data_IF_818866285153
#
_entry.id   IF_818866285153
#
_cell.length_a   1.000
_cell.length_b   1.000
_cell.length_c   1.000
_cell.angle_alpha   90.00
_cell.angle_beta   90.00
_cell.angle_gamma   90.00
#
_symmetry.space_group_name_H-M   'P 1'
#
loop_
_entity.id
_entity.type
_entity.pdbx_description
1 polymer ?
#
# COMPACT_ATOMS: atom_id res chain seq x y z
N UNK A 1 -8.32 15.72 8.35
CA UNK A 1 -9.71 15.41 7.59
C UNK A 1 -10.10 15.78 6.50
N UNK A 2 -10.68 15.25 5.44
CA UNK A 2 -11.46 15.90 4.44
C UNK A 2 -12.22 18.01 4.14
N UNK A 3 -11.57 18.44 3.44
CA UNK A 3 -12.63 19.69 3.08
C UNK A 3 -13.59 19.44 1.81
N UNK A 4 -14.43 20.27 2.11
CA UNK A 4 -15.18 20.63 1.09
C UNK A 4 -15.65 21.91 1.44
N UNK A 5 -16.02 22.75 0.64
CA UNK A 5 -16.10 24.11 0.54
C UNK A 5 -17.15 24.67 -0.55
N UNK A 6 -18.45 24.60 -0.54
CA UNK A 6 -19.50 24.89 -1.54
C UNK A 6 -19.38 25.82 -2.31
N UNK A 7 -18.91 26.97 -1.76
CA UNK A 7 -17.98 28.03 -2.70
C UNK A 7 -17.36 27.66 -3.71
N UNK A 8 -16.44 27.35 -3.68
CA UNK A 8 -15.23 26.97 -3.99
C UNK A 8 -15.17 25.24 -5.28
N UNK A 9 -15.71 24.53 -4.54
CA UNK A 9 -15.56 23.14 -4.72
C UNK A 9 -17.37 22.50 -5.15
N UNK A 10 -18.16 23.15 -5.66
CA UNK A 10 -18.99 22.74 -6.17
C UNK A 10 -19.10 21.58 -7.36
N UNK A 11 -17.93 21.88 -7.92
CA UNK A 11 -17.39 20.98 -9.41
C UNK A 11 -17.05 19.73 -9.21
N UNK A 12 -16.91 19.44 -8.14
CA UNK A 12 -16.39 18.17 -7.02
C UNK A 12 -17.55 17.65 -6.99
N UNK A 13 -19.00 18.24 -7.22
CA UNK A 13 -20.05 16.85 -6.00
C UNK A 13 -20.29 16.10 -7.51
N UNK A 14 -20.53 16.13 -8.45
CA UNK A 14 -20.83 15.51 -9.75
C UNK A 14 -19.53 14.51 -9.90
N UNK A 15 -18.40 14.47 -8.98
CA UNK A 15 -16.88 13.83 -9.58
C UNK A 15 -16.30 13.47 -8.52
N UNK A 16 -15.46 13.67 -7.79
CA UNK A 16 -14.62 13.19 -6.69
C UNK A 16 -15.64 13.53 -5.44
N UNK A 17 -16.82 13.73 -5.16
CA UNK A 17 -17.37 13.14 -3.98
C UNK A 17 -18.83 11.99 -3.89
N UNK A 18 -19.14 12.12 -5.82
CA UNK A 18 -19.55 11.23 -5.92
C UNK A 18 -18.80 9.84 -5.89
N UNK A 19 -17.78 9.70 -6.22
CA UNK A 19 -16.86 8.80 -6.52
C UNK A 19 -16.24 8.33 -5.07
N UNK A 20 -16.58 9.19 -4.03
CA UNK A 20 -15.92 8.79 -2.85
C UNK A 20 -17.48 8.07 -1.89
N UNK A 21 -18.37 8.69 -1.91
CA UNK A 21 -19.67 8.20 -1.85
C UNK A 21 -20.24 6.89 -1.68
N UNK A 22 -19.57 6.63 -3.31
CA UNK A 22 -19.57 4.99 -4.07
C UNK A 22 -18.43 3.90 -3.17
N UNK A 23 -17.69 4.61 -3.20
CA UNK A 23 -16.47 3.55 -2.50
C UNK A 23 -16.87 3.32 -1.00
N UNK A 24 -16.80 4.36 -0.59
CA UNK A 24 -17.18 4.53 1.10
C UNK A 24 -18.71 3.50 1.48
N UNK A 25 -19.55 3.49 0.36
CA UNK A 25 -20.84 2.58 0.69
C UNK A 25 -20.10 1.34 0.31
N UNK A 26 -19.07 0.86 -0.76
CA UNK A 26 -18.67 -0.82 -0.84
C UNK A 26 -17.95 -1.06 -0.13
N UNK A 27 -17.09 0.20 0.92
CA UNK A 27 -16.36 -0.98 1.78
C UNK A 27 -17.18 -1.37 3.12
N UNK A 28 -17.91 0.27 3.61
CA UNK A 28 -18.91 -0.25 4.55
C UNK A 28 -19.56 -1.28 4.54
N UNK A 29 -20.29 -1.72 3.11
CA UNK A 29 -21.11 -3.02 2.92
C UNK A 29 -19.95 -4.10 3.54
N UNK A 30 -19.03 -4.21 2.63
CA UNK A 30 -18.05 -5.38 3.05
C UNK A 30 -16.95 -5.42 4.30
N UNK A 31 -17.38 -4.44 5.15
CA UNK A 31 -16.64 -4.32 6.39
C UNK A 31 -17.87 -4.79 7.67
N UNK A 32 -19.32 -4.30 7.07
CA UNK A 32 -20.09 -5.08 7.96
C UNK A 32 -20.08 -6.46 7.96
N UNK A 33 -19.88 -7.14 6.56
CA UNK A 33 -20.25 -8.92 6.03
C UNK A 33 -18.71 -9.66 6.69
N UNK A 34 -18.34 -8.52 7.21
CA UNK A 34 -16.86 -9.33 7.61
C UNK A 34 -16.31 -9.17 9.19
N UNK A 35 -16.96 -8.34 9.50
CA UNK A 35 -16.22 -8.07 10.98
C UNK A 35 -17.60 -8.11 12.12
N UNK A 36 -17.34 -8.98 13.13
CA UNK A 36 -18.23 -8.89 14.10
C UNK A 36 -18.48 -7.67 14.92
N UNK A 37 -17.49 -6.68 15.38
CA UNK A 37 -18.06 -5.64 15.68
C UNK A 37 -17.86 -4.17 14.91
N UNK A 38 -18.66 -4.41 14.18
CA UNK A 38 -19.03 -3.69 12.86
C UNK A 38 -20.32 -2.82 13.26
N UNK A 39 -20.91 -2.47 14.60
CA UNK A 39 -21.41 -1.37 14.48
C UNK A 39 -21.30 -0.46 14.48
N UNK A 40 -20.41 0.01 14.62
CA UNK A 40 -19.33 1.54 13.84
C UNK A 40 -19.92 1.72 12.03
N UNK A 41 -19.30 1.20 11.78
CA UNK A 41 -19.63 0.47 10.13
C UNK A 41 -21.20 0.75 9.68
N UNK A 42 -22.23 -0.24 10.51
CA UNK A 42 -23.21 0.16 10.18
C UNK A 42 -24.06 1.68 10.58
N UNK A 43 -23.78 2.29 11.90
CA UNK A 43 -24.36 3.38 11.82
C UNK A 43 -23.74 4.41 10.83
N UNK A 44 -22.33 4.34 10.70
CA UNK A 44 -21.97 5.29 9.55
C UNK A 44 -22.98 5.23 7.98
N UNK A 45 -23.11 3.51 7.61
CA UNK A 45 -23.81 3.34 6.33
C UNK A 45 -24.99 4.09 6.45
N UNK A 46 -25.79 3.59 7.29
CA UNK A 46 -27.20 4.38 7.51
C UNK A 46 -27.29 5.80 7.52
N UNK A 47 -26.34 6.65 7.84
CA UNK A 47 -26.24 8.10 7.69
C UNK A 47 -25.58 7.95 6.24
N UNK A 48 -24.68 7.16 5.29
CA UNK A 48 -24.53 7.54 4.18
C UNK A 48 -25.58 7.40 3.55
N UNK A 49 -26.70 6.08 3.64
CA UNK A 49 -27.99 6.25 2.47
C UNK A 49 -28.86 6.91 2.75
N UNK A 50 -29.36 7.74 4.46
CA UNK A 50 -29.71 8.98 4.36
C UNK A 50 -29.58 10.38 3.40
N UNK A 51 -27.94 10.39 3.70
CA UNK A 51 -27.22 11.38 2.56
C UNK A 51 -27.28 11.02 1.22
N UNK A 52 -27.43 9.91 0.43
CA UNK A 52 -27.74 9.32 -0.73
C UNK A 52 -29.11 9.71 -1.01
N UNK A 53 -29.86 9.31 -0.18
CA UNK A 53 -31.59 9.76 -0.52
C UNK A 53 -31.51 11.18 -0.87
N UNK A 54 -31.44 11.53 -0.13
CA UNK A 54 -31.63 13.01 -0.01
C UNK A 54 -30.81 13.62 -1.22
N UNK A 55 -29.79 13.01 -1.36
CA UNK A 55 -29.21 13.82 -2.74
C UNK A 55 -28.73 12.97 -3.98
N UNK A 56 -30.13 12.50 -4.07
CA UNK A 56 -29.66 11.26 -5.23
C UNK A 56 -29.69 11.60 -6.44
N UNK A 57 -30.07 12.84 -6.83
CA UNK A 57 -29.31 13.43 -7.87
C UNK A 57 -28.41 14.01 -7.65
N UNK A 58 -26.77 14.10 -7.74
CA UNK A 58 -26.04 15.01 -7.35
C UNK A 58 -25.72 15.93 -8.23
N UNK A 59 -25.98 15.63 -9.58
CA UNK A 59 -25.95 16.63 -10.79
C UNK A 59 -27.42 18.04 -10.66
N UNK A 60 -28.58 17.45 -10.16
CA UNK A 60 -29.19 18.65 -9.83
C UNK A 60 -28.73 19.36 -8.31
N UNK A 61 -28.26 18.96 -7.99
CA UNK A 61 -27.46 19.58 -6.83
C UNK A 61 -26.17 20.36 -7.15
N UNK A 62 -25.20 19.82 -7.86
CA UNK A 62 -24.77 20.72 -8.24
C UNK A 62 -25.14 22.21 -9.54
N UNK A 63 -26.09 21.66 -10.17
CA UNK A 63 -27.09 23.26 -10.77
C UNK A 63 -27.92 23.91 -9.85
N UNK A 64 -28.08 23.65 -8.80
CA UNK A 64 -28.99 24.43 -7.89
C UNK A 64 -27.98 25.44 -7.09
N UNK A 65 -26.69 24.67 -7.20
CA UNK A 65 -25.80 25.67 -6.00
C UNK A 65 -25.11 27.14 -7.24
N UNK A 66 -24.60 26.30 -8.12
CA UNK A 66 -24.21 27.04 -9.53
C UNK A 66 -24.99 28.22 -9.74
N UNK A 67 -26.11 28.02 -9.89
CA UNK A 67 -27.12 28.88 -9.81
C UNK A 67 -27.55 30.05 -9.09
N UNK A 68 -27.81 29.49 -7.77
CA UNK A 68 -27.62 30.25 -6.68
C UNK A 68 -25.97 31.49 -6.61
N UNK A 69 -24.86 30.60 -7.07
CA UNK A 69 -23.87 31.90 -7.21
C UNK A 69 -23.65 32.72 -8.59
N UNK A 70 -24.28 32.00 -9.24
CA UNK A 70 -24.69 32.70 -10.30
C UNK A 70 -25.79 34.18 -10.42
N UNK A 71 -26.65 33.74 -9.42
CA UNK A 71 -27.48 34.97 -9.06
C UNK A 71 -27.52 36.46 -9.23
N UNK A 72 -27.86 37.17 -9.69
CA UNK A 72 -27.72 38.63 -9.55
C UNK A 72 -27.29 39.49 -8.04
N UNK A 73 -27.66 39.01 -7.07
CA UNK A 73 -27.58 39.27 -5.66
C UNK A 73 -26.16 38.72 -5.18
N UNK A 74 -26.21 37.39 -5.60
CA UNK A 74 -24.52 36.74 -5.13
C UNK A 74 -23.60 37.03 -5.93
N UNK A 75 -23.66 37.29 -7.33
CA UNK A 75 -22.42 37.96 -8.23
C UNK A 75 -22.36 39.73 -7.81
N UNK A 76 -23.20 40.33 -7.91
CA UNK A 76 -23.21 41.84 -7.33
C UNK A 76 -22.19 41.85 -5.72
N UNK A 77 -22.43 41.20 -4.69
CA UNK A 77 -21.47 41.18 -3.53
C UNK A 77 -20.67 40.33 -3.76
N UNK A 78 -20.20 39.19 -4.65
CA UNK A 78 -19.02 39.00 -4.66
C UNK A 78 -18.16 40.23 -5.32
N UNK A 79 -19.01 40.83 -6.69
CA UNK A 79 -17.70 41.50 -7.13
C UNK A 79 -17.67 43.26 -6.45
N UNK A 80 -18.93 43.41 -5.38
CA UNK A 80 -18.82 44.39 -4.26
C UNK A 80 -17.14 43.99 -3.03
N UNK A 81 -17.26 42.93 -3.01
CA UNK A 81 -16.20 42.55 -1.38
C UNK A 81 -15.34 41.30 -1.90
N UNK A 82 -15.23 41.16 -3.06
CA UNK A 82 -14.12 40.00 -3.85
C UNK A 82 -14.30 38.87 -2.95
N UNK A 83 -15.55 37.97 -3.01
CA UNK A 83 -16.01 37.26 -1.85
C UNK A 83 -17.73 36.82 -2.22
N UNK A 84 -18.02 35.65 -2.61
CA UNK A 84 -19.70 35.66 -2.22
C UNK A 84 -19.49 35.45 -0.19
N UNK A 85 -20.86 35.77 -0.17
CA UNK A 85 -21.37 35.67 0.67
C UNK A 85 -21.62 33.97 1.96
N UNK A 86 -20.67 33.90 2.97
CA UNK A 86 -21.15 32.47 3.20
C UNK A 86 -22.30 31.75 3.24
N UNK A 87 -23.29 32.36 2.93
CA UNK A 87 -24.84 31.87 2.94
C UNK A 87 -25.41 31.67 1.36
N UNK A 88 -24.83 32.21 0.42
CA UNK A 88 -24.81 32.19 -0.76
C UNK A 88 -25.42 31.53 -1.36
N UNK A 89 -25.49 30.02 -0.97
CA UNK A 89 -26.18 28.97 -1.58
C UNK A 89 -26.97 28.02 0.00
N UNK A 90 -27.78 28.39 0.33
CA UNK A 90 -28.60 27.33 1.39
C UNK A 90 -28.34 25.99 0.56
N UNK A 91 -28.90 25.52 -0.07
CA UNK A 91 -28.43 23.93 -0.71
C UNK A 91 -26.99 23.59 -0.26
N UNK A 92 -25.96 24.30 -1.03
CA UNK A 92 -24.85 24.34 -0.75
C UNK A 92 -24.22 24.39 0.82
N UNK A 93 -24.82 25.40 1.84
CA UNK A 93 -24.46 25.30 3.04
C UNK A 93 -25.26 23.80 4.03
N UNK A 94 -25.96 23.25 3.40
CA UNK A 94 -26.89 21.93 3.60
C UNK A 94 -25.99 20.49 3.40
N UNK A 95 -26.01 21.12 2.16
CA UNK A 95 -24.90 19.49 1.42
C UNK A 95 -23.76 19.70 2.09
N UNK A 96 -22.71 21.04 2.00
CA UNK A 96 -21.50 20.50 3.01
C UNK A 96 -21.74 20.21 4.29
N UNK A 97 -22.52 20.68 5.45
CA UNK A 97 -22.93 20.30 6.36
C UNK A 97 -23.04 18.75 6.60
N UNK A 98 -23.71 18.25 5.70
CA UNK A 98 -24.15 16.74 5.51
C UNK A 98 -23.02 15.89 5.49
N UNK A 99 -22.48 16.25 4.20
CA UNK A 99 -21.15 15.71 3.63
C UNK A 99 -20.05 15.72 5.09
N UNK A 100 -19.74 17.10 5.43
CA UNK A 100 -18.53 16.89 6.41
C UNK A 100 -19.62 15.71 7.74
N UNK A 101 -20.34 15.80 7.58
CA UNK A 101 -20.65 14.67 9.16
C UNK A 101 -20.66 13.37 8.47
N UNK A 102 -20.46 12.82 7.31
CA UNK A 102 -19.65 11.94 6.92
C UNK A 102 -18.32 11.66 6.92
N UNK A 103 -17.49 12.69 6.79
CA UNK A 103 -16.02 13.04 7.03
C UNK A 103 -15.76 12.36 8.50
N UNK A 104 -16.66 13.08 9.68
CA UNK A 104 -16.30 12.99 10.79
C UNK A 104 -16.60 11.05 10.96
N UNK A 105 -17.49 10.82 10.38
CA UNK A 105 -17.76 9.28 10.58
C UNK A 105 -17.17 8.37 9.64
N UNK A 106 -15.83 8.78 8.46
CA UNK A 106 -15.19 8.27 8.32
C UNK A 106 -14.06 8.27 9.03
N UNK A 107 -14.03 9.12 9.74
CA UNK A 107 -12.52 9.13 10.83
C UNK A 107 -13.14 8.20 11.96
N UNK A 108 -14.48 8.32 12.47
CA UNK A 108 -14.51 7.38 13.80
C UNK A 108 -14.04 6.04 13.03
N UNK A 109 -14.29 5.33 11.91
CA UNK A 109 -14.26 4.06 11.15
C UNK A 109 -12.80 3.96 11.05
N UNK A 110 -12.49 4.92 10.50
CA UNK A 110 -10.37 4.51 10.07
C UNK A 110 -9.57 4.30 11.53
N UNK A 111 -10.33 4.71 12.89
CA UNK A 111 -9.65 4.75 14.03
C UNK A 111 -10.11 3.22 14.62
N UNK A 112 -11.41 2.54 14.14
CA UNK A 112 -11.74 1.53 14.40
C UNK A 112 -10.84 0.11 13.59
N UNK A 113 -10.99 1.07 11.88
CA UNK A 113 -10.18 0.00 10.91
C UNK A 113 -8.62 -0.18 11.62
N UNK A 114 -7.91 1.00 12.02
CA UNK A 114 -6.77 0.60 12.63
C UNK A 114 -6.30 -0.63 13.66
N UNK A 115 -7.41 -0.81 14.22
CA UNK A 115 -7.42 -2.00 15.18
C UNK A 115 -7.38 -3.24 14.41
N UNK A 116 -8.05 -3.31 13.16
CA UNK A 116 -7.74 -4.52 12.53
C UNK A 116 -6.46 -5.15 11.78
N UNK A 117 -5.85 -3.37 11.30
CA UNK A 117 -4.59 -3.61 11.14
C UNK A 117 -3.71 -4.45 11.91
N UNK A 118 -3.64 -3.79 13.38
CA UNK A 118 -3.01 -4.62 14.64
C UNK A 118 -3.05 -5.94 14.63
N UNK A 119 -4.62 -6.31 14.50
CA UNK A 119 -5.43 -7.98 15.08
C UNK A 119 -4.93 -8.54 13.65
N UNK A 120 -4.70 -8.17 12.73
CA UNK A 120 -4.69 -9.17 11.23
C UNK A 120 -3.48 -9.35 10.64
N UNK A 121 -2.55 -8.83 10.62
CA UNK A 121 -1.28 -8.29 10.67
C UNK A 121 -0.26 -9.27 11.26
N UNK A 122 0.12 -10.35 10.82
CA UNK A 122 1.12 -11.21 11.45
C UNK A 122 2.66 -10.21 11.48
N UNK A 123 3.11 -10.47 12.88
CA UNK A 123 4.46 -10.38 13.57
C UNK A 123 5.16 -10.81 12.59
N UNK A 124 6.37 -10.03 12.89
CA UNK A 124 7.42 -10.19 11.75
C UNK A 124 8.17 -11.55 12.70
N UNK A 125 8.28 -11.44 13.95
CA UNK A 125 9.02 -12.44 14.55
C UNK A 125 8.97 -13.44 14.05
N UNK A 126 6.99 -13.78 13.53
CA UNK A 126 6.25 -15.43 13.42
C UNK A 126 6.22 -15.12 12.36
N UNK A 127 6.75 -15.18 11.19
CA UNK A 127 6.75 -14.75 9.76
C UNK A 127 7.69 -16.43 9.60
N UNK A 128 7.08 -16.97 8.90
CA UNK A 128 7.64 -18.57 8.39
C UNK A 128 7.51 -18.79 6.88
N UNK A 129 8.14 -19.01 6.31
CA UNK A 129 8.53 -19.49 5.51
C UNK A 129 7.15 -21.03 4.70
N UNK A 130 6.43 -20.51 3.83
CA UNK A 130 5.14 -21.62 3.33
C UNK A 130 3.71 -21.42 4.54
N UNK A 131 3.93 -20.71 5.32
CA UNK A 131 2.94 -20.09 6.36
C UNK A 131 2.09 -19.20 5.77
N UNK A 132 0.96 -19.18 6.21
CA UNK A 132 0.11 -17.85 6.00
C UNK A 132 0.47 -16.83 6.81
N UNK A 133 0.46 -15.79 5.82
CA UNK A 133 1.21 -14.33 6.56
C UNK A 133 0.41 -13.48 5.96
N UNK A 134 0.30 -12.17 6.52
CA UNK A 134 -0.10 -10.76 6.08
C UNK A 134 0.74 -9.58 6.57
N UNK A 135 1.45 -9.22 5.59
CA UNK A 135 2.14 -7.51 6.16
C UNK A 135 2.31 -6.38 5.49
N UNK A 136 2.32 -5.14 6.08
CA UNK A 136 2.91 -3.99 5.28
C UNK A 136 4.11 -3.71 4.85
N UNK A 137 4.21 -3.80 3.77
CA UNK A 137 5.92 -3.38 3.17
C UNK A 137 6.35 -2.34 2.79
N UNK A 138 7.49 -1.75 3.04
CA UNK A 138 7.80 -1.06 1.28
C UNK A 138 9.07 -1.46 0.69
N UNK A 139 8.85 -1.67 -0.44
CA UNK A 139 9.39 -2.25 -1.60
C UNK A 139 10.15 -1.09 -1.48
N UNK A 140 11.49 -1.03 -1.32
CA UNK A 140 12.57 -0.09 -2.59
C UNK A 140 14.17 -0.68 -2.44
N UNK A 141 14.40 -0.20 -3.06
CA UNK A 141 16.00 -0.38 -3.64
C UNK A 141 16.84 -0.18 -2.41
N UNK A 142 16.10 0.72 -1.05
CA UNK A 142 17.10 1.20 -0.47
C UNK A 142 16.09 1.38 1.22
N UNK A 143 16.82 1.52 2.20
CA UNK A 143 16.52 1.65 3.30
C UNK A 143 15.72 2.94 3.53
N UNK A 144 14.37 2.38 4.16
CA UNK A 144 13.30 3.37 4.12
C UNK A 144 13.94 4.35 5.37
N UNK A 145 13.67 5.82 5.05
CA UNK A 145 14.35 6.81 5.57
C UNK A 145 15.94 7.36 5.14
N UNK A 146 16.62 6.63 4.32
CA UNK A 146 17.95 7.48 4.33
C UNK A 146 17.44 8.29 3.19
N UNK A 147 18.27 9.33 2.86
CA UNK A 147 18.38 10.54 2.04
C UNK A 147 18.10 9.94 0.39
N UNK A 148 18.96 8.56 0.14
CA UNK A 148 19.24 8.18 -1.04
C UNK A 148 17.62 7.62 -1.48
N UNK A 149 16.61 7.05 -0.71
CA UNK A 149 15.54 6.40 -1.21
C UNK A 149 15.32 6.98 -2.64
N UNK A 150 15.36 6.24 -3.81
CA UNK A 150 15.33 6.61 -5.06
C UNK A 150 13.43 6.92 -5.70
N UNK A 151 12.67 6.30 -4.98
CA UNK A 151 11.35 6.47 -5.30
C UNK A 151 11.05 8.07 -4.49
N UNK A 152 11.98 8.83 -4.41
CA UNK A 152 11.82 10.44 -3.74
C UNK A 152 12.98 11.45 -3.83
N UNK A 153 14.11 11.37 -4.97
CA UNK A 153 14.79 11.85 -5.67
C UNK A 153 14.06 12.91 -6.22
N UNK A 154 15.02 14.71 -5.65
CA UNK A 154 14.88 15.78 -6.47
C UNK A 154 13.22 16.26 -6.09
N UNK A 155 12.74 16.49 -4.89
CA UNK A 155 11.91 17.42 -4.51
C UNK A 155 11.98 17.83 -2.83
N UNK A 156 12.59 18.91 -2.65
CA UNK A 156 12.42 20.31 -1.53
C UNK A 156 11.66 19.65 -0.68
N UNK A 157 11.17 18.81 -0.51
CA UNK A 157 10.50 17.69 0.52
C UNK A 157 10.61 16.48 0.88
N UNK A 158 11.17 16.27 1.66
CA UNK A 158 11.22 14.56 1.97
C UNK A 158 10.03 14.71 2.59
N UNK A 159 9.22 13.43 1.59
CA UNK A 159 7.48 12.95 1.82
C UNK A 159 7.64 13.04 2.80
N UNK A 160 6.08 13.31 3.72
CA UNK A 160 5.61 13.21 5.11
C UNK A 160 5.10 11.83 5.29
N UNK A 161 5.07 10.98 4.39
CA UNK A 161 4.66 9.29 4.08
C UNK A 161 5.44 8.46 3.68
N UNK A 162 4.94 7.32 3.78
CA UNK A 162 5.99 6.21 3.55
C UNK A 162 4.59 5.48 2.78
N UNK A 163 4.74 5.64 0.71
CA UNK A 163 3.86 4.55 0.13
C UNK A 163 4.65 3.46 0.64
N UNK A 164 3.27 2.42 1.06
CA UNK A 164 3.73 0.77 1.58
C UNK A 164 2.59 0.19 0.79
N UNK A 165 3.05 -1.37 0.80
CA UNK A 165 1.77 -2.16 0.10
C UNK A 165 1.45 -3.36 1.47
N UNK A 166 -0.01 -3.55 1.23
CA UNK A 166 -0.46 -4.90 2.15
C UNK A 166 0.51 -6.02 1.11
N UNK A 167 1.07 -7.29 1.09
CA UNK A 167 1.23 -8.27 0.79
C UNK A 167 1.11 -9.44 1.63
N UNK A 168 0.16 -10.11 0.95
CA UNK A 168 0.23 -11.74 1.82
C UNK A 168 0.68 -13.08 1.17
N UNK A 169 0.19 -14.19 1.64
CA UNK A 169 0.81 -15.71 0.92
C UNK A 169 -0.55 -15.50 -0.32
N UNK A 170 -1.77 -14.69 -0.24
CA UNK A 170 -1.81 -14.86 -1.71
C UNK A 170 -1.99 -13.74 -2.60
N UNK A 171 -1.16 -12.96 -2.20
CA UNK A 171 -0.70 -11.59 -2.78
C UNK A 171 0.63 -11.00 -2.87
N UNK A 172 1.32 -11.48 -3.49
CA UNK A 172 2.98 -11.33 -3.48
C UNK A 172 3.34 -10.30 -4.29
N UNK A 173 2.96 -9.32 -4.82
CA UNK A 173 3.00 -8.35 -5.73
C UNK A 173 3.90 -7.78 -5.62
N UNK A 174 4.87 -7.19 -5.80
CA UNK A 174 6.08 -6.52 -5.50
C UNK A 174 6.05 -5.09 -6.88
N UNK A 175 6.39 -4.06 -6.74
CA UNK A 175 6.60 -2.88 -7.30
C UNK A 175 7.96 -3.19 -8.11
N UNK A 176 7.86 -3.36 -9.40
CA UNK A 176 8.94 -3.53 -10.13
C UNK A 176 9.59 -4.93 -10.16
N UNK A 177 9.24 -5.79 -9.12
CA UNK A 177 9.77 -7.05 -9.00
C UNK A 177 10.65 -7.21 -7.77
N UNK A 178 10.65 -6.00 -7.03
CA UNK A 178 11.48 -5.88 -6.00
C UNK A 178 11.91 -7.26 -5.22
N UNK A 179 12.88 -7.52 -4.63
CA UNK A 179 13.14 -8.51 -3.96
C UNK A 179 13.60 -8.35 -2.45
N UNK A 180 14.04 -7.36 -2.39
CA UNK A 180 14.32 -6.49 -0.86
C UNK A 180 12.93 -5.96 -0.48
N UNK A 181 11.85 -6.84 0.65
CA UNK A 181 10.90 -5.55 1.34
C UNK A 181 11.17 -5.59 2.52
N UNK A 182 10.74 -4.03 2.99
CA UNK A 182 11.31 -3.78 4.74
C UNK A 182 9.52 -3.70 4.96
N UNK A 183 9.60 -4.72 6.43
CA UNK A 183 8.57 -4.69 6.85
C UNK A 183 8.35 -3.62 7.61
N UNK A 184 6.81 -2.88 7.79
CA UNK A 184 6.53 -1.94 8.19
C UNK A 184 5.40 -2.27 9.91
N UNK A 185 5.64 -1.88 10.46
CA UNK A 185 4.87 -1.57 11.16
C UNK A 185 3.91 -1.17 10.96
N UNK A 186 2.08 -1.47 11.31
CA UNK A 186 1.26 -0.46 11.61
C UNK A 186 0.25 0.09 12.81
N UNK A 187 0.49 0.81 13.01
CA UNK A 187 -0.03 1.62 14.48
C UNK A 187 -1.41 2.85 14.30
N UNK A 188 -1.62 3.19 15.34
CA UNK A 188 -3.30 4.23 15.94
C UNK A 188 -2.42 5.98 14.95
N UNK A 189 -0.92 5.74 15.39
CA UNK A 189 -0.43 7.24 15.13
C UNK A 189 0.21 7.46 13.80
N UNK A 190 0.29 6.44 13.44
CA UNK A 190 1.23 5.90 11.75
C UNK A 190 0.09 5.76 11.00
N UNK A 191 -1.22 5.11 10.84
CA UNK A 191 -2.10 4.46 9.76
C UNK A 191 -2.66 6.00 9.13
N UNK A 192 -2.45 6.35 7.86
CA UNK A 192 -2.96 7.52 7.02
C UNK A 192 -4.50 6.61 6.62
N UNK A 193 -4.11 6.13 5.45
CA UNK A 193 -5.24 5.36 4.76
C UNK A 193 -4.66 3.71 4.22
N UNK A 194 -5.30 3.20 3.08
CA UNK A 194 -5.13 2.08 2.69
C UNK A 194 -6.15 2.14 1.39
N UNK A 195 -5.71 1.86 0.49
CA UNK A 195 -6.23 1.48 -1.13
C UNK A 195 -6.05 0.22 -1.75
N UNK A 196 -7.12 -0.78 -2.43
CA UNK A 196 -6.66 -2.34 -3.01
C UNK A 196 -5.97 -2.03 -4.63
N UNK A 197 -6.14 -0.57 -4.88
CA UNK A 197 -5.29 0.32 -5.84
C UNK A 197 -4.60 0.87 -5.41
N UNK A 198 -3.31 1.03 -6.20
CA UNK A 198 -2.27 2.22 -6.08
C UNK A 198 -3.13 3.20 -6.11
N UNK A 199 -2.67 4.34 -5.54
CA UNK A 199 -3.00 5.56 -5.18
C UNK A 199 -2.28 7.00 -5.42
N UNK A 200 -2.63 7.81 -6.07
CA UNK A 200 -1.91 9.13 -5.88
C UNK A 200 -1.81 10.06 -4.58
N UNK A 201 -0.94 9.30 -3.45
CA UNK A 201 -0.49 10.06 -2.31
C UNK A 201 0.33 11.30 -2.43
N UNK A 202 0.30 12.71 -2.16
CA UNK A 202 1.15 13.17 -1.86
C UNK A 202 0.97 14.19 -0.43
N UNK A 203 2.07 15.29 -0.18
CA UNK A 203 1.80 16.26 0.76
C UNK A 203 1.91 17.32 0.41
N UNK A 204 0.51 18.35 1.01
CA UNK A 204 0.34 20.15 0.67
C UNK A 204 0.46 21.02 1.54
N UNK A 205 0.79 21.99 1.78
CA UNK A 205 0.24 23.04 2.69
C UNK A 205 -0.93 23.67 2.53
N UNK A 206 -2.04 22.77 1.87
CA UNK A 206 -3.41 23.58 1.93
C UNK A 206 -4.15 22.20 2.02
N UNK A 207 -5.13 21.84 2.91
CA UNK A 207 -6.32 21.07 3.04
C UNK A 207 -7.05 20.60 1.82
N UNK A 208 -7.78 19.93 1.08
CA UNK A 208 -8.85 20.02 0.16
C UNK A 208 -9.81 18.32 0.53
N UNK A 209 -10.63 18.36 -0.54
CA UNK A 209 -11.43 17.02 -0.53
C UNK A 209 -10.71 15.78 -0.48
N UNK A 210 -9.59 15.60 -0.47
CA UNK A 210 -8.79 14.48 -0.85
C UNK A 210 -7.57 13.93 0.57
N UNK A 211 -7.72 15.15 1.32
CA UNK A 211 -6.94 15.40 2.65
C UNK A 211 -7.62 14.24 3.66
N UNK A 212 -6.76 13.68 3.76
CA UNK A 212 -6.76 12.51 4.87
C UNK A 212 -6.47 12.61 6.41
N UNK A 213 -4.81 13.13 6.11
CA UNK A 213 -4.38 13.29 7.42
C UNK A 213 -3.68 14.76 7.91
N UNK A 214 -3.97 15.42 8.97
CA UNK A 214 -3.15 16.92 9.16
C UNK A 214 -1.96 15.64 9.66
N UNK A 215 -0.64 16.74 9.31
CA UNK A 215 0.45 16.19 10.44
C UNK A 215 1.37 17.09 10.84
N UNK A 216 2.22 17.52 11.90
CA UNK A 216 2.76 18.30 11.85
C UNK A 216 4.08 18.10 11.69
N UNK A 217 4.86 19.17 10.54
CA UNK A 217 6.41 18.81 10.36
C UNK A 217 7.04 20.12 11.37
N UNK A 218 7.97 19.90 12.06
CA UNK A 218 8.73 21.05 13.05
C UNK A 218 7.81 22.69 12.93
N UNK A 219 6.19 22.58 13.46
CA UNK A 219 5.54 23.22 13.65
C UNK A 219 4.67 23.72 12.87
N UNK A 220 5.39 23.38 11.34
CA UNK A 220 4.32 23.70 10.01
C UNK A 220 3.58 22.56 10.05
N UNK A 221 1.92 23.08 9.63
CA UNK A 221 0.50 21.84 9.33
C UNK A 221 1.06 21.33 8.01
N UNK A 222 1.35 20.14 7.90
CA UNK A 222 0.81 19.65 6.86
C UNK A 222 -0.01 18.87 6.34
N UNK A 223 -0.78 18.61 4.78
CA UNK A 223 -1.74 17.43 4.87
C UNK A 223 -1.51 16.31 3.78
N UNK A 224 -1.55 15.20 4.25
CA UNK A 224 -1.15 14.09 3.63
C UNK A 224 -2.53 14.11 2.57
N UNK A 225 -2.71 13.71 1.19
CA UNK A 225 -4.08 13.70 0.19
C UNK A 225 -3.66 12.21 -0.19
N UNK A 226 -4.69 11.32 -0.43
CA UNK A 226 -4.40 10.22 -1.43
C UNK A 226 -5.72 10.29 -2.26
N UNK A 227 -5.43 10.09 -4.16
CA UNK A 227 -5.98 9.76 -4.99
C UNK A 227 -6.66 11.34 -5.61
N UNK A 228 -6.86 11.21 -7.27
CA UNK A 228 -6.76 12.53 -7.63
C UNK A 228 -7.77 13.19 -7.63
N UNK A 229 -7.75 14.77 -7.44
CA UNK A 229 -8.78 15.44 -7.82
C UNK A 229 -10.23 15.68 -8.70
N UNK A 230 -11.02 15.80 -8.60
CA UNK A 230 -11.74 15.64 -10.05
C UNK A 230 -12.10 14.70 -10.59
N UNK A 231 -11.67 13.22 -9.96
CA UNK A 231 -11.63 12.33 -11.00
C UNK A 231 -12.52 11.89 -10.13
N UNK A 232 -13.73 11.21 -10.45
CA UNK A 232 -14.41 9.90 -9.64
C UNK A 232 -14.33 8.25 -9.64
N UNK A 233 -12.92 7.82 -10.43
CA UNK A 233 -12.52 6.64 -10.36
C UNK A 233 -11.57 6.12 -9.74
N UNK A 234 -11.04 7.16 -8.68
CA UNK A 234 -10.01 7.47 -8.03
C UNK A 234 -10.17 8.46 -6.84
N UNK A 235 -11.43 8.03 -6.22
CA UNK A 235 -11.62 8.10 -4.74
C UNK A 235 -11.07 6.85 -3.94
N UNK A 236 -10.28 7.59 -2.68
CA UNK A 236 -9.60 6.33 -2.09
C UNK A 236 -10.35 7.31 -0.33
N UNK A 237 -10.75 5.91 0.66
CA UNK A 237 -11.23 6.03 1.06
C UNK A 237 -9.69 5.74 2.61
N UNK A 238 -10.48 6.04 3.69
CA UNK A 238 -9.40 5.42 5.00
C UNK A 238 -9.72 4.55 5.97
N UNK A 239 -10.83 3.60 5.24
CA UNK A 239 -11.69 2.95 6.11
C UNK A 239 -10.98 1.20 6.23
N UNK A 240 -10.34 1.06 4.93
CA UNK A 240 -9.95 -0.09 4.62
C UNK A 240 -9.46 -1.45 5.95
N UNK A 241 -9.69 -2.52 5.43
CA UNK A 241 -9.03 -3.82 6.52
C UNK A 241 -8.00 -4.19 5.93
N UNK A 242 -6.82 -5.42 6.50
CA UNK A 242 -5.86 -5.79 5.44
C UNK A 242 -6.89 -6.80 4.75
N UNK A 243 -7.72 -7.87 5.34
CA UNK A 243 -8.69 -8.77 4.46
C UNK A 243 -9.45 -8.14 3.68
N UNK A 244 -10.38 -7.28 3.73
CA UNK A 244 -10.48 -6.38 2.56
C UNK A 244 -9.73 -6.10 1.02
N UNK A 245 -8.74 -5.77 0.74
CA UNK A 245 -7.53 -5.11 1.09
C UNK A 245 -7.22 -6.50 -0.11
N UNK A 246 -6.56 -7.06 0.50
CA UNK A 246 -6.26 -8.44 0.46
C UNK A 246 -7.61 -9.47 -1.00
N UNK A 247 -8.97 -8.87 -0.51
CA UNK A 247 -10.04 -9.66 -1.22
C UNK A 247 -9.93 -8.88 -2.21
N UNK A 248 -9.57 -7.99 -2.67
CA UNK A 248 -10.25 -7.01 -3.64
C UNK A 248 -9.64 -7.18 -4.51
N UNK A 249 -8.15 -6.52 -4.19
CA UNK A 249 -6.85 -6.97 -4.69
C UNK A 249 -6.90 -8.05 -5.66
N UNK A 250 -7.06 -9.29 -4.74
CA UNK A 250 -6.59 -10.73 -5.92
C UNK A 250 -8.08 -10.82 -6.57
N UNK A 251 -9.02 -10.09 -6.42
CA UNK A 251 -10.71 -10.29 -7.30
C UNK A 251 -10.15 -9.16 -8.36
N UNK A 252 -9.63 -8.30 -8.53
CA UNK A 252 -8.76 -7.07 -9.40
C UNK A 252 -7.74 -8.10 -10.14
N UNK A 253 -6.87 -9.02 -9.52
CA UNK A 253 -5.95 -9.54 -10.25
C UNK A 253 -6.19 -10.41 -11.26
N UNK A 254 -7.17 -11.64 -10.80
CA UNK A 254 -8.17 -12.43 -11.53
C UNK A 254 -8.69 -12.24 -12.55
N UNK A 255 -9.46 -10.70 -12.21
CA UNK A 255 -10.39 -10.70 -13.74
C UNK A 255 -9.49 -9.77 -14.77
N UNK A 256 -8.30 -9.50 -14.37
CA UNK A 256 -7.38 -8.41 -15.04
C UNK A 256 -6.77 -9.71 -16.21
N UNK A 257 -5.92 -10.67 -14.81
CA UNK A 257 -4.85 -11.43 -15.53
C UNK A 257 -5.25 -12.79 -15.97
N UNK A 258 -6.27 -13.37 -15.35
CA UNK A 258 -7.03 -14.97 -14.99
C UNK A 258 -5.99 -15.69 -14.26
N UNK A 259 -4.74 -15.17 -13.46
CA UNK A 259 -3.85 -15.76 -13.01
C UNK A 259 -3.37 -14.63 -11.89
N UNK A 260 -2.76 -15.56 -9.98
CA UNK A 260 -2.19 -15.09 -9.54
C UNK A 260 -0.64 -14.78 -9.61
N UNK A 261 -0.14 -14.54 -8.44
CA UNK A 261 1.34 -14.26 -8.61
C UNK A 261 2.15 -14.05 -10.05
N UNK A 262 1.64 -12.88 -10.39
CA UNK A 262 2.46 -12.61 -12.12
C UNK A 262 3.09 -11.91 -11.56
N UNK A 263 4.49 -11.97 -12.34
CA UNK A 263 5.65 -10.93 -12.46
C UNK A 263 5.12 -9.74 -13.25
N UNK A 264 4.72 -8.03 -12.52
CA UNK A 264 4.50 -6.66 -12.99
C UNK A 264 2.96 -6.97 -12.87
N UNK A 265 2.75 -7.13 -11.62
CA UNK A 265 1.05 -7.00 -10.75
C UNK A 265 0.59 -5.84 -10.22
N UNK A 266 -0.84 -5.53 -10.67
CA UNK A 266 -0.81 -4.42 -9.63
C UNK A 266 -0.86 -4.55 -8.13
N UNK A 267 -0.54 -3.47 -7.80
CA UNK A 267 -0.16 -3.10 -6.23
C UNK A 267 -1.05 -2.43 -5.78
N UNK A 268 -1.38 -2.86 -4.56
CA UNK A 268 -2.06 -1.77 -3.56
C UNK A 268 -1.55 -0.97 -3.01
N UNK A 269 -1.91 0.07 -2.40
CA UNK A 269 -1.57 1.05 -1.34
C UNK A 269 -1.83 0.89 0.09
N UNK A 270 -0.94 1.54 0.93
CA UNK A 270 -0.96 1.30 2.62
C UNK A 270 -0.61 2.88 2.55
N UNK A 271 -0.69 3.74 3.03
CA UNK A 271 0.10 5.15 3.18
C UNK A 271 0.16 5.08 4.60
N UNK A 272 1.59 5.54 5.16
CA UNK A 272 1.33 5.15 6.43
C UNK A 272 2.45 6.86 7.17
N UNK A 273 2.24 7.62 8.05
CA UNK A 273 3.25 8.78 8.15
C UNK A 273 4.16 8.12 8.63
N UNK A 274 5.33 8.61 7.97
CA UNK A 274 7.19 8.46 7.53
C UNK A 274 7.36 8.96 9.26
N UNK A 275 7.51 9.93 9.93
CA UNK A 275 7.94 10.27 10.91
C UNK A 275 7.61 9.37 12.56
N UNK A 276 6.69 8.49 12.03
CA UNK A 276 6.60 7.51 13.25
C UNK A 276 6.42 6.14 13.10
N UNK A 277 6.80 5.46 11.72
CA UNK A 277 6.24 4.75 11.28
C UNK A 277 7.85 4.33 11.53
N UNK A 278 8.17 2.80 11.90
CA UNK A 278 8.94 2.11 12.04
C UNK A 278 9.17 0.80 11.17
N UNK A 279 10.93 0.45 11.22
CA UNK A 279 10.62 -0.71 10.49
C UNK A 279 10.95 -1.58 10.66
N UNK A 280 10.40 -3.04 10.96
CA UNK A 280 10.70 -4.19 11.76
C UNK A 280 11.85 -5.11 11.41
N UNK A 281 12.28 -5.24 10.03
CA UNK A 281 13.32 -6.21 9.16
C UNK A 281 12.66 -6.16 8.19
N UNK A 282 13.67 -7.25 7.80
CA UNK A 282 13.18 -7.32 5.99
C UNK A 282 12.99 -8.94 5.70
N UNK A 283 12.00 -8.80 4.29
CA UNK A 283 12.32 -9.74 3.52
C UNK A 283 12.75 -10.06 2.71
N UNK A 284 13.14 -11.03 2.48
CA UNK A 284 13.76 -11.41 0.82
C UNK A 284 12.93 -12.56 0.43
N UNK A 285 12.37 -12.06 -1.02
CA UNK A 285 11.51 -12.37 -1.50
C UNK A 285 11.66 -13.53 -2.83
N UNK A 286 12.05 -14.75 -2.66
CA UNK A 286 12.11 -15.53 -4.01
C UNK A 286 11.00 -15.63 -4.45
N UNK A 287 11.31 -15.34 -5.98
CA UNK A 287 10.37 -15.94 -7.38
C UNK A 287 9.88 -17.82 -7.62
N UNK A 288 11.00 -18.46 -6.08
CA UNK A 288 10.51 -19.83 -6.29
C UNK A 288 11.79 -20.69 -7.36
N UNK A 289 12.95 -19.87 -7.93
CA UNK A 289 14.05 -20.17 -8.52
C UNK A 289 14.79 -18.81 -8.88
N UNK A 290 15.90 -18.18 -7.82
CA UNK A 290 16.79 -17.11 -8.24
C UNK A 290 17.75 -17.21 -7.27
N UNK A 291 18.76 -16.25 -7.61
CA UNK A 291 20.10 -16.38 -6.41
C UNK A 291 20.07 -15.26 -6.24
N UNK A 292 19.70 -14.82 -4.51
CA UNK A 292 19.39 -13.83 -3.85
C UNK A 292 20.56 -12.96 -3.10
N UNK A 293 22.09 -13.12 -3.74
CA UNK A 293 23.11 -12.96 -2.95
C UNK A 293 23.69 -11.43 -3.27
N UNK A 294 23.18 -10.95 -4.05
CA UNK A 294 23.66 -9.14 -3.81
C UNK A 294 22.20 -8.77 -2.72
N UNK A 295 21.18 -9.54 -2.74
CA UNK A 295 20.21 -8.31 -1.73
C UNK A 295 20.70 -9.20 -0.55
N UNK A 296 21.47 -10.32 -0.06
CA UNK A 296 21.60 -10.61 1.04
C UNK A 296 22.75 -9.94 1.48
N UNK A 297 23.76 -9.85 0.58
CA UNK A 297 25.26 -9.05 1.03
C UNK A 297 24.61 -7.51 1.62
N UNK A 298 23.85 -7.15 1.00
CA UNK A 298 23.54 -5.65 0.79
C UNK A 298 22.67 -5.88 2.40
N UNK A 299 21.73 -6.51 2.83
CA UNK A 299 21.04 -6.49 3.89
C UNK A 299 22.07 -6.74 5.01
N UNK A 300 23.38 -7.41 4.91
CA UNK A 300 23.79 -7.69 5.73
C UNK A 300 25.11 -6.48 5.94
N UNK A 301 25.05 -6.13 5.14
CA UNK A 301 25.86 -4.34 4.97
C UNK A 301 25.18 -3.39 5.87
N UNK A 302 24.07 -3.50 5.88
CA UNK A 302 23.23 -2.73 6.42
C UNK A 302 22.95 -3.36 7.61
N UNK A 303 22.77 -4.52 8.43
CA UNK A 303 22.80 -4.94 9.41
C UNK A 303 21.77 -4.75 9.79
N UNK A 304 20.55 -5.11 8.82
CA UNK A 304 19.32 -5.32 8.66
C UNK A 304 18.47 -6.99 8.70
N UNK A 305 17.96 -7.39 9.74
CA UNK A 305 17.22 -8.46 10.14
C UNK A 305 16.55 -9.14 9.20
N UNK A 306 16.91 -10.35 8.75
CA UNK A 306 15.84 -10.62 7.69
C UNK A 306 14.74 -11.79 7.83
N UNK A 307 13.81 -11.84 6.83
CA UNK A 307 13.27 -13.00 6.38
C UNK A 307 13.41 -14.10 5.50
N UNK A 308 13.54 -15.32 5.13
CA UNK A 308 13.25 -15.82 2.89
C UNK A 308 11.84 -15.61 2.93
N UNK A 309 11.12 -15.66 2.27
CA UNK A 309 9.83 -16.28 1.33
C UNK A 309 10.09 -16.67 0.24
N UNK A 310 9.81 -17.70 -0.23
CA UNK A 310 9.72 -18.09 -1.41
C UNK A 310 8.08 -18.06 -2.04
N UNK A 311 7.88 -17.45 -3.22
CA UNK A 311 6.83 -17.57 -3.57
C UNK A 311 6.30 -19.00 -4.25
N UNK A 312 7.36 -19.68 -4.80
CA UNK A 312 7.18 -21.08 -5.33
C UNK A 312 6.14 -22.07 -4.58
N UNK A 313 6.10 -21.75 -2.76
CA UNK A 313 5.51 -22.37 -2.16
C UNK A 313 4.44 -22.46 -2.18
N UNK A 314 4.10 -20.76 -2.38
CA UNK A 314 2.09 -20.70 -2.31
C UNK A 314 2.04 -20.60 -3.69
N UNK A 315 2.54 -20.36 -4.75
CA UNK A 315 2.48 -21.20 -5.92
C UNK A 315 1.53 -22.80 -5.59
N UNK A 316 2.46 -23.07 -5.43
CA UNK A 316 2.17 -24.99 -5.20
C UNK A 316 0.92 -25.29 -4.55
N UNK A 317 0.43 -24.67 -2.98
CA UNK A 317 -0.41 -24.30 -2.02
C UNK A 317 -1.50 -23.99 -3.29
N UNK A 318 -1.36 -23.55 -4.24
CA UNK A 318 -2.71 -22.81 -5.24
C UNK A 318 -2.87 -24.00 -6.45
N UNK A 319 -2.46 -24.84 -6.30
CA UNK A 319 -1.95 -25.68 -7.80
C UNK A 319 -1.30 -25.10 -8.86
N UNK A 320 -0.54 -24.04 -8.55
CA UNK A 320 0.35 -23.67 -9.63
C UNK A 320 1.68 -24.42 -9.74
N UNK A 321 2.17 -24.40 -10.49
CA UNK A 321 4.08 -24.65 -11.03
C UNK A 321 4.71 -23.19 -10.40
N UNK A 322 5.81 -23.85 -9.33
CA UNK A 322 5.91 -23.30 -8.71
C UNK A 322 7.17 -21.86 -9.37
N UNK A 323 7.56 -21.96 -10.44
CA UNK A 323 7.75 -21.02 -11.82
C UNK A 323 8.29 -21.46 -12.87
N UNK A 324 7.80 -20.75 -13.71
CA UNK A 324 8.02 -20.93 -15.20
C UNK A 324 9.50 -21.23 -15.56
N UNK A 325 8.89 -21.65 -16.73
CA UNK A 325 10.36 -22.41 -17.80
C UNK A 325 11.03 -20.86 -17.52
N UNK A 326 10.39 -19.47 -18.07
CA UNK A 326 11.08 -18.61 -18.54
C UNK A 326 11.68 -17.90 -17.09
N UNK A 327 11.09 -18.20 -15.86
CA UNK A 327 11.80 -17.68 -14.70
C UNK A 327 13.09 -18.40 -13.88
N UNK A 328 12.85 -20.02 -14.79
CA UNK A 328 13.89 -20.74 -14.39
C UNK A 328 15.38 -20.45 -15.52
N UNK A 329 15.18 -20.27 -16.82
CA UNK A 329 16.33 -19.93 -17.72
C UNK A 329 16.79 -18.61 -17.30
N UNK A 330 16.18 -17.70 -16.97
CA UNK A 330 16.84 -16.38 -16.20
C UNK A 330 17.47 -16.90 -14.89
N UNK A 331 16.90 -17.58 -13.96
CA UNK A 331 18.10 -18.28 -12.47
C UNK A 331 19.36 -18.86 -13.33
N UNK A 332 18.99 -19.91 -14.12
CA UNK A 332 20.29 -20.82 -15.43
C UNK A 332 21.17 -19.53 -15.38
N UNK A 333 20.71 -18.20 -16.18
CA UNK A 333 21.61 -17.41 -16.30
C UNK A 333 22.47 -16.91 -15.30
N UNK A 334 21.10 -16.39 -14.26
CA UNK A 334 21.93 -15.64 -12.93
C UNK A 334 23.10 -16.66 -12.43
N UNK A 335 22.74 -17.85 -12.43
CA UNK A 335 23.61 -18.81 -11.37
C UNK A 335 24.98 -19.28 -12.70
N UNK A 336 24.85 -19.08 -13.65
CA UNK A 336 26.29 -19.05 -14.39
C UNK A 336 27.13 -17.63 -14.08
N UNK A 337 26.38 -16.66 -14.22
CA UNK A 337 27.10 -15.41 -13.66
C UNK A 337 27.34 -15.22 -12.68
N UNK A 338 27.15 -16.01 -11.27
CA UNK A 338 27.41 -16.03 -9.79
C UNK A 338 28.68 -15.51 -9.63
N UNK A 339 30.15 -16.15 -10.71
CA UNK A 339 31.35 -15.73 -10.56
C UNK A 339 31.43 -14.39 -11.01
N UNK A 340 31.19 -13.47 -11.58
CA UNK A 340 30.96 -12.33 -12.14
C UNK A 340 30.62 -11.66 -10.56
N UNK A 341 29.72 -12.14 -10.00
CA UNK A 341 28.60 -10.96 -8.67
C UNK A 341 29.78 -11.55 -7.45
N UNK A 342 30.38 -12.61 -7.66
CA UNK A 342 31.18 -12.99 -6.12
C UNK A 342 32.65 -11.99 -6.29
N UNK A 343 33.10 -11.95 -7.69
CA UNK A 343 34.21 -10.95 -7.77
C UNK A 343 34.15 -9.70 -7.73
N UNK A 344 33.09 -9.46 -7.84
CA UNK A 344 32.58 -7.43 -8.44
C UNK A 344 32.10 -7.10 -6.89
N UNK A 345 31.35 -7.81 -6.16
CA UNK A 345 31.47 -7.81 -4.42
C UNK A 345 33.08 -8.10 -3.58
N UNK A 346 33.97 -9.08 -4.42
CA UNK A 346 35.13 -9.29 -3.44
C UNK A 346 34.31 -10.65 -2.55
N UNK A 347 33.49 -11.20 -2.53
CA UNK A 347 32.62 -11.68 -1.73
C UNK A 347 33.43 -13.41 -1.38
N UNK A 348 33.42 -13.13 0.07
CA UNK A 348 34.56 -14.16 0.93
C UNK A 348 33.91 -15.58 0.79
N UNK A 349 34.64 -16.88 1.08
CA UNK A 349 34.09 -17.98 1.36
C UNK A 349 33.15 -17.64 2.66
N UNK A 350 33.27 -17.25 3.83
CA UNK A 350 32.32 -16.83 5.01
C UNK A 350 31.09 -16.74 4.35
N UNK A 351 30.83 -15.37 3.33
CA UNK A 351 30.04 -14.86 3.18
C UNK A 351 29.36 -15.86 1.81
N UNK A 352 29.24 -16.38 1.68
CA UNK A 352 29.22 -17.48 0.34
C UNK A 352 28.14 -18.47 1.57
N UNK A 353 29.29 -18.92 2.46
CA UNK A 353 28.88 -19.92 2.91
C UNK A 353 27.86 -19.31 4.38
N UNK A 354 27.63 -18.49 4.64
CA UNK A 354 26.48 -17.65 5.26
C UNK A 354 25.47 -17.39 4.87
N UNK A 355 25.67 -16.85 2.76
CA UNK A 355 24.37 -16.93 2.15
C UNK A 355 23.61 -18.29 1.99
N UNK A 356 24.02 -18.80 2.08
CA UNK A 356 23.81 -20.70 1.58
C UNK A 356 22.94 -20.66 2.92
N UNK A 357 23.40 -20.61 4.24
CA UNK A 357 22.88 -21.40 5.39
C UNK A 357 21.78 -20.15 5.71
N UNK A 358 22.09 -19.29 5.29
CA UNK A 358 20.73 -17.93 6.00
C UNK A 358 19.59 -17.57 4.93
N UNK A 359 20.57 -18.23 3.40
CA UNK A 359 19.01 -17.59 2.39
C UNK A 359 18.58 -19.21 1.54
N UNK A 360 19.99 -20.03 1.11
CA UNK A 360 19.42 -21.04 0.40
C UNK A 360 18.46 -22.19 1.07
N UNK A 361 19.29 -22.86 1.85
CA UNK A 361 18.67 -23.66 3.08
C UNK A 361 16.80 -22.88 3.28
N UNK A 362 16.67 -21.81 3.94
CA UNK A 362 15.63 -21.31 4.48
C UNK A 362 14.54 -20.92 3.36
N UNK A 363 15.23 -20.58 1.91
CA UNK A 363 13.96 -20.65 1.03
C UNK A 363 13.24 -22.05 0.48
N UNK A 364 13.90 -22.94 0.96
CA UNK A 364 13.41 -24.36 0.74
C UNK A 364 13.20 -24.42 -1.02
N UNK A 365 13.61 -24.23 -1.70
CA UNK A 365 13.78 -24.44 -2.99
C UNK A 365 13.52 -25.59 -3.37
N UNK A 366 13.02 -25.98 -4.43
CA UNK A 366 12.83 -27.56 -4.93
C UNK A 366 13.69 -28.11 -5.09
N UNK A 367 14.14 -29.71 -6.04
CA UNK A 367 15.13 -30.18 -5.77
C UNK A 367 15.96 -30.10 -7.35
N UNK A 368 15.25 -29.70 -7.83
CA UNK A 368 15.63 -29.08 -9.39
C UNK A 368 16.43 -28.12 -9.21
N UNK A 369 16.06 -26.75 -8.58
CA UNK A 369 16.82 -25.71 -8.37
C UNK A 369 18.11 -26.15 -7.37
N UNK A 370 17.49 -26.75 -6.08
CA UNK A 370 18.75 -26.96 -4.94
C UNK A 370 19.78 -27.63 -5.59
N UNK A 371 20.08 -28.92 -6.60
CA UNK A 371 20.60 -29.36 -7.30
C UNK A 371 21.74 -28.59 -8.23
N UNK A 372 21.03 -27.41 -9.06
CA UNK A 372 21.90 -26.74 -9.76
C UNK A 372 22.64 -25.85 -8.82
N UNK A 373 22.05 -25.23 -7.80
CA UNK A 373 22.43 -24.25 -6.89
C UNK A 373 24.12 -25.12 -6.33
N UNK A 374 23.63 -26.60 -5.75
CA UNK A 374 24.51 -26.97 -4.44
C UNK A 374 25.73 -27.96 -6.08
N UNK A 375 25.20 -27.47 -7.19
CA UNK A 375 26.37 -28.02 -7.76
C UNK A 375 27.60 -26.43 -8.29
N UNK A 376 27.15 -25.75 -8.91
CA UNK A 376 27.61 -24.28 -9.07
C UNK A 376 28.40 -24.17 -7.82
N UNK A 377 27.58 -24.15 -6.42
CA UNK A 377 28.83 -24.20 -5.26
C UNK A 377 29.25 -24.73 -4.27
N UNK A 378 29.36 -25.72 -5.56
CA UNK A 378 30.52 -26.81 -4.54
C UNK A 378 31.86 -26.48 -5.37
N UNK A 379 31.92 -25.92 -6.25
CA UNK A 379 33.19 -25.09 -6.69
C UNK A 379 34.15 -24.07 -5.93
N UNK A 380 33.69 -23.78 -5.46
CA UNK A 380 33.78 -22.91 -3.78
C UNK A 380 34.03 -23.54 -2.47
N UNK A 381 33.42 -25.09 -2.65
CA UNK A 381 33.52 -25.43 -1.33
C UNK A 381 32.27 -25.78 -0.86
N UNK A 382 31.34 -25.04 -1.57
CA UNK A 382 29.98 -25.20 -0.45
C UNK A 382 29.26 -26.29 -0.62
N UNK A 383 28.17 -27.03 -0.10
CA UNK A 383 27.14 -27.77 -0.10
C UNK A 383 27.22 -28.59 1.26
N UNK A 384 26.13 -29.72 1.07
CA UNK A 384 25.51 -30.72 1.66
C UNK A 384 26.44 -32.08 2.38
N UNK A 385 27.56 -31.87 1.39
CA UNK A 385 28.24 -32.62 1.54
C UNK A 385 30.00 -32.07 2.24
N UNK A 386 30.12 -30.85 2.76
CA UNK A 386 31.12 -30.39 3.72
C UNK A 386 31.07 -30.95 5.19
N UNK A 387 30.92 -32.23 5.01
CA UNK A 387 32.23 -32.07 6.39
C UNK A 387 33.21 -32.24 6.69
N UNK A 388 33.45 -31.24 6.77
CA UNK A 388 35.17 -31.07 7.74
C UNK A 388 34.50 -30.80 8.90
N UNK A 389 34.96 -32.36 9.49
CA UNK A 389 34.70 -32.32 11.00
C UNK A 389 35.84 -31.51 11.40
N UNK A 390 35.29 -30.98 12.30
CA UNK A 390 35.95 -30.79 13.70
C UNK A 390 36.76 -30.80 14.17
#
# INVERSE_FOLDING_TARGET
MRKFNYITDYSLINSSVRGYIIELEKELAMLIDMEEDNNIYIETYKKLKEFKNKYSDMHDVYNKILNDLLSNESVEYCVKNGKYKEDASLVGLEFERDLRELFILEERCRSHSVKLWKRDLTSYDDIKNGEDFMMVIHASYLLPGTPDNDNYHNNQYSKQYLSCSLISNRELNTFNGTKTLFVMDVDDDNYIASSYVDAVTADTSRPDFNTLKEIDVNGSKHYIKVGYTNNRKEAVTSIGSPRMIEELSVKRELKDSGELYRYNSLTNEVVLDRTKTKMRGAILLSDGCDLLLEEYLRLKSLGVKFKCINKGLYRQKSNISPYTDEEYNNFLISLDNLDDVIRRYNVSYEDLFDFYQEVVIPMKYDERVMNDINKKLSFYGIGASSGRGR
#
